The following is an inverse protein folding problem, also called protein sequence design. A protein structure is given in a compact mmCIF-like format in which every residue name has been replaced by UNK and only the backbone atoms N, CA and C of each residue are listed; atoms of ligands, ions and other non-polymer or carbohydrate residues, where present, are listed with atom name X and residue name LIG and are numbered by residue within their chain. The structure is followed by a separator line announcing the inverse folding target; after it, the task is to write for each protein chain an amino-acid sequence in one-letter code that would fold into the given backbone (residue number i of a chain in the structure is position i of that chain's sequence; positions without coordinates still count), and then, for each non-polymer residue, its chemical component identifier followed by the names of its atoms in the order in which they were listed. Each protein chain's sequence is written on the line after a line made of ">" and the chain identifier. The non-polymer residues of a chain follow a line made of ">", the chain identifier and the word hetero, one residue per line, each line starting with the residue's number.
data_IF_086905634439
#
_entry.id   IF_086905634439
#
_cell.length_a   1.000
_cell.length_b   1.000
_cell.length_c   1.000
_cell.angle_alpha   90.00
_cell.angle_beta   90.00
_cell.angle_gamma   90.00
#
_symmetry.space_group_name_H-M   'P 1'
#
loop_
_entity.id
_entity.type
_entity.pdbx_description
1 polymer ?
#
# COMPACT_ATOMS: atom_id res chain seq x y z
N UNK A 1 -13.69 -7.28 18.36
CA UNK A 1 -14.51 -5.99 17.71
C UNK A 1 -14.29 -4.82 18.53
N UNK A 2 -14.84 -4.24 19.70
CA UNK A 2 -14.82 -3.31 20.73
C UNK A 2 -13.55 -3.13 21.33
N UNK A 3 -12.81 -4.13 21.74
CA UNK A 3 -11.37 -4.40 22.60
C UNK A 3 -10.30 -3.93 21.26
N UNK A 4 -10.96 -4.54 20.50
CA UNK A 4 -9.71 -4.27 19.20
C UNK A 4 -9.32 -3.17 18.55
N UNK A 5 -10.22 -2.07 18.46
CA UNK A 5 -10.45 -0.68 18.15
C UNK A 5 -10.33 0.23 19.23
N UNK A 6 -10.73 -0.11 20.89
CA UNK A 6 -9.75 0.63 22.04
C UNK A 6 -8.46 0.31 21.81
N UNK A 7 -7.71 -0.76 21.82
CA UNK A 7 -6.41 -1.33 21.94
C UNK A 7 -5.49 0.01 20.54
N UNK A 8 -6.51 -0.18 19.37
CA UNK A 8 -6.10 0.84 18.17
C UNK A 8 -5.64 2.32 18.84
N UNK A 9 -6.79 2.42 19.58
CA UNK A 9 -6.87 3.78 19.69
C UNK A 9 -6.00 4.12 20.90
N UNK A 10 -5.26 3.44 21.96
CA UNK A 10 -4.36 3.48 22.63
C UNK A 10 -3.13 3.59 22.39
N UNK A 11 -3.19 2.94 21.18
CA UNK A 11 -1.65 2.78 20.52
C UNK A 11 -1.44 3.84 19.48
N UNK A 12 -2.56 4.43 18.83
CA UNK A 12 -2.59 5.11 18.50
C UNK A 12 -2.19 6.71 19.71
N UNK A 13 -2.62 6.47 20.39
CA UNK A 13 -2.63 7.63 21.56
C UNK A 13 -0.95 8.05 22.55
N UNK A 14 -0.50 6.52 22.24
CA UNK A 14 0.95 6.38 23.01
C UNK A 14 1.94 6.77 21.58
N UNK A 15 1.88 6.59 20.65
CA UNK A 15 2.82 6.93 19.41
C UNK A 15 2.72 8.80 19.39
N UNK A 16 1.41 9.46 19.77
CA UNK A 16 0.99 10.42 19.92
C UNK A 16 0.68 11.04 18.82
N UNK A 17 0.08 10.37 17.76
CA UNK A 17 -0.99 10.43 16.38
C UNK A 17 -2.31 11.21 16.88
N UNK A 18 -2.17 12.19 16.09
CA UNK A 18 -3.94 13.26 15.66
C UNK A 18 -4.71 12.06 15.43
N UNK A 19 -6.08 11.99 16.10
CA UNK A 19 -7.00 11.25 15.89
C UNK A 19 -7.46 11.51 14.56
N UNK A 20 -7.17 13.00 13.59
CA UNK A 20 -7.42 12.79 12.23
C UNK A 20 -6.89 12.11 11.09
N UNK A 21 -5.83 11.32 12.20
CA UNK A 21 -5.02 10.34 11.07
C UNK A 21 -5.66 8.83 11.28
N UNK A 22 -6.61 8.55 12.00
CA UNK A 22 -7.16 7.30 12.60
C UNK A 22 -6.76 6.68 11.28
N UNK A 23 -7.76 6.73 10.17
CA UNK A 23 -7.64 6.00 8.84
C UNK A 23 -6.38 6.19 8.11
N UNK A 24 -5.53 7.17 8.27
CA UNK A 24 -4.50 7.23 7.14
C UNK A 24 -3.53 5.74 7.35
N UNK A 25 -4.08 5.50 6.45
CA UNK A 25 -3.04 3.42 6.27
C UNK A 25 -1.90 3.87 5.42
N UNK A 26 -1.63 5.20 4.91
CA UNK A 26 -0.77 5.75 3.58
C UNK A 26 0.79 5.56 4.38
N UNK A 27 1.12 5.46 5.20
CA UNK A 27 2.44 5.52 6.06
C UNK A 27 3.06 4.05 5.40
N UNK A 28 2.42 3.42 4.74
CA UNK A 28 3.08 2.12 4.54
C UNK A 28 3.02 1.10 5.04
N UNK A 29 1.67 0.81 5.37
CA UNK A 29 0.64 -0.04 6.47
C UNK A 29 -0.49 -0.34 5.59
N UNK A 30 -0.93 -0.08 4.18
CA UNK A 30 -2.32 -0.16 3.69
C UNK A 30 -1.60 -1.68 2.91
N UNK A 31 -0.49 -2.42 2.33
CA UNK A 31 -0.25 -3.58 1.84
C UNK A 31 -0.71 -4.32 2.71
N UNK A 32 0.24 -4.64 4.07
CA UNK A 32 -0.53 -5.45 5.28
C UNK A 32 -1.60 -5.23 5.90
N UNK A 33 -2.52 -4.32 6.01
CA UNK A 33 -3.80 -4.10 5.66
C UNK A 33 -4.78 -5.10 4.80
N UNK A 34 -4.45 -4.93 3.70
CA UNK A 34 -4.61 -5.45 2.47
C UNK A 34 -4.53 -6.89 2.34
N UNK A 35 -3.44 -7.53 3.01
CA UNK A 35 -3.13 -8.85 2.92
C UNK A 35 -3.65 -9.25 4.02
N UNK A 36 -3.85 -8.85 5.31
CA UNK A 36 -4.77 -9.62 6.54
C UNK A 36 -5.94 -9.94 6.38
N UNK A 37 -6.59 -8.52 5.31
CA UNK A 37 -7.90 -8.50 4.64
C UNK A 37 -8.17 -10.20 3.85
N UNK A 38 -7.19 -10.05 2.92
CA UNK A 38 -6.98 -11.34 1.72
C UNK A 38 -6.71 -12.75 2.71
N UNK A 39 -6.22 -13.00 3.62
CA UNK A 39 -5.80 -14.23 4.41
C UNK A 39 -7.20 -14.34 4.69
N UNK A 40 -8.27 -13.66 5.79
CA UNK A 40 -9.48 -13.89 6.52
C UNK A 40 -10.75 -14.16 4.87
N UNK A 41 -9.95 -13.78 4.11
CA UNK A 41 -11.17 -14.31 2.98
C UNK A 41 -10.35 -15.62 1.94
N UNK A 42 -9.51 -16.01 2.74
CA UNK A 42 -8.50 -16.91 2.14
C UNK A 42 -8.23 -16.91 0.49
N UNK A 43 -7.99 -15.53 0.30
CA UNK A 43 -7.20 -15.32 -0.67
C UNK A 43 -5.38 -14.70 -0.66
N UNK A 44 -5.12 -14.95 -1.77
CA UNK A 44 -3.81 -14.01 -1.78
C UNK A 44 -3.61 -12.79 -1.63
N UNK A 45 -2.14 -13.07 -0.71
CA UNK A 45 -2.52 -10.86 -0.58
C UNK A 45 -1.91 -10.70 -1.86
N UNK A 46 -1.58 -8.72 -1.92
CA UNK A 46 -1.10 -8.17 -2.69
C UNK A 46 0.32 -8.62 -3.59
N UNK A 47 0.12 -8.82 -4.79
CA UNK A 47 1.43 -9.21 -5.33
C UNK A 47 2.77 -8.38 -5.41
N UNK A 48 3.64 -8.74 -5.18
CA UNK A 48 4.84 -7.99 -4.53
C UNK A 48 5.88 -6.93 -5.83
N UNK A 49 5.02 -7.27 -6.79
CA UNK A 49 5.45 -5.97 -7.95
C UNK A 49 4.56 -5.04 -8.03
N UNK A 50 3.50 -5.25 -7.57
CA UNK A 50 2.02 -4.12 -7.12
C UNK A 50 2.66 -3.16 -6.11
N UNK A 51 3.20 -3.64 -4.45
CA UNK A 51 4.08 -3.34 -3.63
C UNK A 51 4.95 -2.24 -4.31
N UNK A 52 6.24 -3.04 -5.12
CA UNK A 52 7.15 -2.18 -5.81
C UNK A 52 6.83 -0.72 -6.69
N UNK A 53 5.72 -1.06 -7.41
CA UNK A 53 5.36 -0.09 -8.26
C UNK A 53 4.84 1.16 -7.59
N UNK A 54 3.88 0.76 -6.25
CA UNK A 54 3.32 2.34 -5.44
C UNK A 54 4.32 2.64 -4.97
N UNK A 55 5.86 1.75 -4.44
CA UNK A 55 6.74 2.96 -3.83
C UNK A 55 7.47 3.81 -4.77
N UNK A 56 7.53 3.26 -5.94
CA UNK A 56 8.51 3.98 -7.50
C UNK A 56 7.86 4.90 -7.44
N UNK A 57 6.05 4.86 -7.78
CA UNK A 57 5.59 5.92 -8.32
C UNK A 57 5.20 7.06 -7.04
N UNK A 58 5.25 6.87 -5.85
CA UNK A 58 5.62 7.62 -4.37
C UNK A 58 6.62 8.76 -4.42
N UNK A 59 8.19 8.18 -5.20
CA UNK A 59 9.33 8.39 -4.99
C UNK A 59 9.20 9.29 -6.37
N UNK A 60 8.64 9.09 -7.30
CA UNK A 60 8.39 9.86 -8.56
C UNK A 60 7.34 11.23 -8.47
N UNK A 61 6.32 10.86 -7.52
CA UNK A 61 5.96 12.19 -7.18
C UNK A 61 6.46 13.34 -6.10
N UNK A 62 7.41 12.78 -5.53
CA UNK A 62 8.25 13.43 -4.56
C UNK A 62 9.65 14.40 -5.62
N UNK A 63 10.41 13.20 -6.33
CA UNK A 63 11.25 13.81 -7.01
C UNK A 63 10.76 14.68 -8.76
N UNK A 64 9.56 14.31 -9.26
CA UNK A 64 9.10 14.90 -9.98
C UNK A 64 8.05 15.52 -10.47
N UNK A 65 7.12 16.08 -8.98
CA UNK A 65 5.57 16.62 -8.77
C UNK A 65 4.80 16.70 -10.15
N UNK A 66 5.86 17.79 -11.15
CA UNK A 66 5.26 18.14 -12.71
C UNK A 66 5.35 17.10 -13.69
N UNK A 67 5.93 16.46 -13.55
CA UNK A 67 6.53 15.09 -14.57
C UNK A 67 5.88 13.59 -14.71
N UNK A 68 5.93 13.04 -13.17
CA UNK A 68 5.77 11.97 -12.58
C UNK A 68 4.99 11.39 -13.51
N UNK A 69 3.79 11.55 -14.02
CA UNK A 69 3.04 10.96 -14.93
C UNK A 69 3.42 10.66 -16.73
N UNK A 70 4.15 11.24 -16.80
CA UNK A 70 4.84 11.04 -17.85
C UNK A 70 6.51 10.75 -18.27
N UNK A 71 6.50 10.64 -17.02
CA UNK A 71 8.15 10.39 -17.04
C UNK A 71 8.41 9.41 -15.80
N UNK A 72 9.09 8.02 -15.87
CA UNK A 72 9.02 7.08 -15.01
C UNK A 72 10.59 6.16 -15.33
N UNK A 73 11.14 5.71 -13.99
CA UNK A 73 12.49 5.28 -14.14
C UNK A 73 11.83 3.43 -14.32
N UNK A 74 10.94 2.95 -13.32
CA UNK A 74 10.53 2.08 -12.71
C UNK A 74 9.97 0.87 -13.66
N UNK A 75 10.33 1.54 -15.38
CA UNK A 75 9.48 0.55 -16.10
C UNK A 75 10.15 -0.78 -16.44
N UNK A 76 11.55 -1.29 -15.17
CA UNK A 76 11.70 -2.70 -15.07
C UNK A 76 10.55 -3.51 -13.94
N UNK A 77 9.69 -2.77 -13.57
CA UNK A 77 8.51 -3.21 -12.69
C UNK A 77 7.46 -3.72 -13.65
N UNK A 78 7.21 -3.36 -15.13
CA UNK A 78 6.21 -3.57 -15.38
C UNK A 78 5.63 -5.01 -16.08
N UNK A 79 6.92 -6.18 -16.74
CA UNK A 79 7.22 -6.93 -17.00
C UNK A 79 6.70 -8.35 -16.06
N UNK A 80 6.55 -7.99 -14.64
CA UNK A 80 6.08 -8.69 -13.56
C UNK A 80 4.56 -8.42 -13.42
N UNK A 81 3.83 -7.34 -13.64
CA UNK A 81 2.59 -7.01 -14.18
C UNK A 81 1.97 -7.86 -14.88
N UNK A 82 2.44 -7.68 -16.42
CA UNK A 82 2.34 -8.39 -17.19
C UNK A 82 2.09 -10.01 -17.28
N UNK A 83 3.11 -10.45 -16.57
CA UNK A 83 2.93 -11.82 -16.70
C UNK A 83 1.99 -12.36 -16.00
N UNK A 84 2.04 -11.52 -14.63
CA UNK A 84 0.23 -11.89 -13.93
C UNK A 84 -0.52 -11.90 -14.90
N UNK A 85 -1.01 -10.78 -15.19
CA UNK A 85 -2.28 -10.62 -16.30
C UNK A 85 -2.28 -11.79 -17.19
N UNK A 86 -1.09 -12.17 -17.44
CA UNK A 86 -1.64 -13.31 -18.68
C UNK A 86 -2.27 -14.52 -17.91
N UNK A 87 -2.52 -14.64 -16.93
CA UNK A 87 -3.29 -15.79 -16.13
C UNK A 87 -4.97 -15.16 -16.21
N UNK A 88 -5.20 -14.27 -16.31
CA UNK A 88 -6.26 -13.20 -16.97
C UNK A 88 -7.11 -13.37 -18.00
N UNK A 89 -6.09 -13.13 -19.16
CA UNK A 89 -6.71 -13.24 -20.52
C UNK A 89 -5.81 -14.49 -21.41
#
# INVERSE_FOLDING_TARGET
>A
MMRDVALFYSELEACGWPKRYTHDLGGGTMYEYDDWLAEQCGQEGIGGWRKAMYIAARKNVVNRPGSYRDEWDDSHLLPQAHQEFTKYF
#
